data_IF_979474272909
#
_entry.id   IF_979474272909
#
_cell.length_a   1.000
_cell.length_b   1.000
_cell.length_c   1.000
_cell.angle_alpha   90.00
_cell.angle_beta   90.00
_cell.angle_gamma   90.00
#
_symmetry.space_group_name_H-M   'P 1'
#
loop_
_entity.id
_entity.type
_entity.pdbx_description
1 polymer ?
#
# COMPACT_ATOMS: atom_id res chain seq x y z
N UNK A 1 -4.00 6.63 -14.13
CA UNK A 1 -3.54 6.23 -13.21
C UNK A 1 -1.65 7.12 -12.99
N UNK A 2 -1.48 7.64 -11.95
CA UNK A 2 -0.59 7.98 -11.79
C UNK A 2 0.83 8.07 -11.03
N UNK A 3 0.31 6.97 -10.37
CA UNK A 3 2.00 5.99 -9.56
C UNK A 3 1.49 4.86 -10.16
N UNK A 4 2.80 4.27 -10.55
CA UNK A 4 2.87 2.50 -10.88
C UNK A 4 4.00 1.77 -9.49
N UNK A 5 4.17 0.43 -10.18
CA UNK A 5 5.01 -0.59 -9.18
C UNK A 5 6.14 -1.25 -10.39
N UNK A 6 7.49 -0.95 -9.91
CA UNK A 6 8.69 -1.15 -10.19
C UNK A 6 8.89 -2.36 -9.60
N UNK A 7 8.62 -3.44 -10.06
CA UNK A 7 8.91 -4.93 -9.74
C UNK A 7 10.23 -5.21 -9.44
N UNK A 8 11.00 -5.31 -10.35
CA UNK A 8 12.62 -5.46 -10.19
C UNK A 8 13.28 -4.59 -8.75
N UNK A 9 12.53 -3.11 -8.41
CA UNK A 9 12.82 -2.24 -7.67
C UNK A 9 12.99 -2.70 -6.59
N UNK A 10 11.16 -3.56 -6.60
CA UNK A 10 9.98 -3.51 -5.66
C UNK A 10 9.78 -1.50 -4.94
N UNK A 11 9.36 -0.97 -5.67
CA UNK A 11 9.58 0.37 -5.53
C UNK A 11 7.88 0.98 -6.12
N UNK A 12 7.69 2.22 -5.90
CA UNK A 12 6.97 3.03 -6.38
C UNK A 12 7.28 3.66 -7.53
N UNK A 13 6.77 4.40 -8.48
CA UNK A 13 7.00 4.80 -9.39
C UNK A 13 5.97 5.57 -10.10
N UNK A 14 6.33 6.98 -10.27
CA UNK A 14 5.50 8.08 -10.52
C UNK A 14 6.36 9.14 -11.33
N UNK A 15 5.70 10.21 -12.14
CA UNK A 15 6.53 11.38 -12.39
C UNK A 15 6.93 12.33 -11.50
N UNK A 16 7.67 12.95 -11.40
CA UNK A 16 8.34 14.23 -10.71
C UNK A 16 7.19 14.89 -10.49
N UNK A 17 6.13 15.49 -11.18
CA UNK A 17 4.90 16.10 -11.43
C UNK A 17 3.78 15.79 -9.88
N UNK A 18 3.54 14.43 -10.49
CA UNK A 18 2.47 13.60 -9.51
C UNK A 18 3.45 13.70 -8.00
N UNK A 19 4.77 12.90 -7.87
CA UNK A 19 5.70 13.03 -6.39
C UNK A 19 5.39 14.59 -5.75
N UNK A 20 5.38 15.88 -6.58
CA UNK A 20 5.48 16.96 -6.06
C UNK A 20 4.02 17.18 -5.45
N UNK A 21 2.99 16.97 -6.47
CA UNK A 21 1.60 17.15 -5.56
C UNK A 21 1.05 15.90 -4.53
N UNK A 22 1.98 15.15 -4.46
CA UNK A 22 1.58 13.82 -3.24
C UNK A 22 2.17 14.45 -2.10
N UNK A 23 3.18 15.06 -2.39
CA UNK A 23 4.21 15.26 -1.23
C UNK A 23 3.57 16.38 -0.73
N UNK A 24 3.43 17.39 -1.17
CA UNK A 24 2.45 18.34 -1.25
C UNK A 24 1.43 18.31 0.29
N UNK A 25 0.47 17.37 -0.06
CA UNK A 25 -0.52 16.70 0.10
C UNK A 25 -0.30 15.92 1.65
N UNK A 26 1.05 15.39 1.03
CA UNK A 26 0.93 14.09 1.96
C UNK A 26 2.52 14.03 2.59
N UNK A 27 3.49 14.87 3.19
CA UNK A 27 4.82 15.23 3.26
C UNK A 27 5.54 13.78 3.99
N UNK A 28 5.01 13.35 5.07
CA UNK A 28 5.77 11.40 5.55
C UNK A 28 5.35 11.38 4.13
N UNK A 29 5.10 10.76 2.69
CA UNK A 29 5.09 10.08 1.84
C UNK A 29 6.32 10.37 1.05
N UNK A 30 7.31 10.95 1.38
CA UNK A 30 8.46 11.20 0.96
C UNK A 30 9.42 10.43 0.49
N UNK A 31 9.71 9.48 2.02
CA UNK A 31 10.63 8.39 1.32
C UNK A 31 10.37 7.28 1.07
N UNK A 32 8.51 7.16 0.53
CA UNK A 32 8.49 6.38 -0.42
C UNK A 32 9.11 6.11 -1.76
N UNK A 33 9.65 7.42 -2.33
CA UNK A 33 9.74 8.02 -3.67
C UNK A 33 11.25 7.10 -3.69
N UNK A 34 12.36 6.98 -2.76
CA UNK A 34 13.63 6.78 -3.18
C UNK A 34 14.06 5.44 -1.89
N UNK A 35 12.83 4.52 -1.48
CA UNK A 35 13.19 3.38 -0.56
C UNK A 35 12.37 2.42 -1.21
N UNK A 36 12.86 1.19 -1.47
CA UNK A 36 12.97 -0.05 -1.94
C UNK A 36 12.11 -0.35 -1.14
N UNK A 37 10.69 -1.25 -1.03
CA UNK A 37 9.59 -1.90 -0.07
C UNK A 37 9.82 -3.32 -0.48
N UNK A 38 11.14 -3.66 -0.19
CA UNK A 38 11.24 -5.40 -0.76
C UNK A 38 10.39 -6.26 -0.26
N UNK A 39 9.79 -5.84 0.88
CA UNK A 39 8.76 -6.95 1.55
C UNK A 39 7.46 -6.85 1.20
N UNK A 40 6.85 -6.01 0.35
CA UNK A 40 5.42 -5.59 0.23
C UNK A 40 4.99 -7.04 -0.83
N UNK A 41 5.41 -8.06 -1.43
CA UNK A 41 4.95 -8.75 -1.55
C UNK A 41 4.39 -9.99 -0.55
N UNK A 42 5.45 -9.97 0.45
CA UNK A 42 5.47 -10.82 2.32
C UNK A 42 3.92 -10.13 2.76
N UNK A 43 3.46 -8.95 2.41
CA UNK A 43 2.31 -7.86 3.18
C UNK A 43 1.19 -9.24 2.76
N UNK A 44 1.11 -9.42 0.98
CA UNK A 44 0.07 -9.99 0.31
C UNK A 44 -0.13 -11.58 1.24
N UNK A 45 0.83 -12.12 0.95
CA UNK A 45 0.70 -13.51 1.94
C UNK A 45 0.32 -13.80 3.30
N UNK A 46 0.59 -12.58 4.25
CA UNK A 46 0.09 -12.55 5.63
C UNK A 46 -1.31 -11.99 5.48
N UNK A 47 -1.52 -11.44 4.37
CA UNK A 47 -3.31 -10.83 4.41
C UNK A 47 -3.84 -12.24 4.05
N UNK A 48 -3.47 -13.09 3.07
CA UNK A 48 -4.11 -13.87 2.44
C UNK A 48 -4.92 -15.30 3.93
N UNK A 49 -3.89 -15.07 4.93
CA UNK A 49 -3.94 -16.06 6.18
C UNK A 49 -5.35 -15.17 7.00
N UNK A 50 -5.52 -14.36 6.85
CA UNK A 50 -6.37 -13.90 7.40
C UNK A 50 -7.81 -13.91 6.81
N UNK A 51 -8.36 -14.90 6.30
CA UNK A 51 -9.55 -15.00 5.76
C UNK A 51 -9.98 -14.36 7.31
N UNK A 52 -10.97 -13.33 7.02
CA UNK A 52 -11.98 -12.81 8.01
C UNK A 52 -13.42 -14.16 7.65
N UNK A 53 -13.26 -15.10 8.44
CA UNK A 53 -14.70 -16.25 8.08
C UNK A 53 -15.75 -15.28 8.62
N UNK A 54 -15.98 -14.46 9.05
CA UNK A 54 -17.68 -13.71 9.52
C UNK A 54 -18.08 -14.50 10.56
N UNK A 55 -17.68 -15.62 10.84
CA UNK A 55 -18.50 -16.70 11.78
C UNK A 55 -19.00 -16.21 12.90
N UNK A 56 -18.54 -15.15 13.54
CA UNK A 56 -18.64 -14.77 14.83
C UNK A 56 -19.56 -13.72 15.05
N UNK A 57 -19.71 -12.49 13.80
CA UNK A 57 -21.09 -11.77 13.76
C UNK A 57 -22.47 -12.41 14.08
N UNK A 58 -22.19 -12.05 15.48
CA UNK A 58 -23.80 -12.03 16.28
C UNK A 58 -24.77 -10.70 15.79
N UNK A 59 -25.58 -11.32 15.14
CA UNK A 59 -26.34 -10.06 15.07
C UNK A 59 -27.39 -10.57 16.61
N UNK A 60 -27.22 -9.13 17.24
CA UNK A 60 -27.92 -8.89 18.04
C UNK A 60 -28.70 -7.51 18.19
N UNK A 61 -29.83 -7.92 17.46
CA UNK A 61 -31.28 -6.79 17.32
C UNK A 61 -32.53 -7.32 18.26
N UNK A 62 -32.97 -6.24 18.70
CA UNK A 62 -33.79 -6.16 19.48
C UNK A 62 -34.77 -5.00 19.54
#
# INVERSE_FOLDING_TARGET
SGFGWDEERQMVTASDEVWREYIEAHPHASPFKTRPFPLYDKLTELNQAVTANGAHALHLAQ
#
